data_IF_076678080872
#
_entry.id   IF_076678080872
#
_cell.length_a   1.000
_cell.length_b   1.000
_cell.length_c   1.000
_cell.angle_alpha   90.00
_cell.angle_beta   90.00
_cell.angle_gamma   90.00
#
_symmetry.space_group_name_H-M   'P 1'
#
loop_
_entity.id
_entity.type
_entity.pdbx_description
1 polymer ?
#
# COMPACT_ATOMS: atom_id res chain seq x y z
N UNK A 1 0.12 -22.03 -2.79
CA UNK A 1 1.10 -22.24 -1.49
C UNK A 1 2.10 -20.97 -0.63
N UNK A 2 2.06 -21.45 0.16
CA UNK A 2 2.90 -20.27 1.45
C UNK A 2 4.42 -19.99 0.97
N UNK A 3 4.92 -21.11 -0.30
CA UNK A 3 6.07 -21.37 -0.55
C UNK A 3 6.10 -20.78 -2.02
N UNK A 4 5.43 -19.94 -2.08
CA UNK A 4 4.74 -19.17 -3.70
C UNK A 4 5.05 -17.46 -3.90
N UNK A 5 4.79 -16.99 -2.80
CA UNK A 5 4.49 -15.85 -2.38
C UNK A 5 4.57 -15.52 -0.68
N UNK A 6 5.30 -14.64 -0.34
CA UNK A 6 5.12 -14.01 0.70
C UNK A 6 4.26 -12.69 0.98
N UNK A 7 3.55 -12.92 2.06
CA UNK A 7 3.55 -11.47 2.40
C UNK A 7 3.87 -10.38 3.35
N UNK A 8 4.12 -9.72 3.02
CA UNK A 8 5.28 -8.77 3.91
C UNK A 8 4.11 -7.06 4.35
N UNK A 9 4.36 -6.63 5.21
CA UNK A 9 3.75 -5.34 5.50
C UNK A 9 4.66 -4.21 5.24
N UNK A 10 4.34 -3.04 4.86
CA UNK A 10 5.39 -2.00 4.55
C UNK A 10 5.81 -1.77 5.78
N UNK A 11 4.96 -1.12 6.73
CA UNK A 11 5.67 -1.04 7.80
C UNK A 11 5.98 -1.49 8.82
N UNK A 12 6.19 -2.66 8.88
CA UNK A 12 6.65 -3.84 9.36
C UNK A 12 8.56 -3.98 8.92
N UNK A 13 8.37 -3.82 7.11
CA UNK A 13 9.71 -3.90 6.26
C UNK A 13 10.37 -2.45 7.32
N UNK A 14 9.94 -1.23 7.50
CA UNK A 14 10.67 0.14 7.30
C UNK A 14 10.89 0.07 8.96
N UNK A 15 10.10 -0.84 10.13
CA UNK A 15 10.35 -0.64 11.23
C UNK A 15 11.28 -1.66 11.89
N UNK A 16 11.37 -2.75 11.83
CA UNK A 16 12.36 -3.89 11.87
C UNK A 16 12.78 -3.92 10.35
N UNK A 17 13.96 -3.68 9.80
CA UNK A 17 14.22 -4.07 8.20
C UNK A 17 14.86 -5.26 8.41
N UNK A 18 16.01 -5.06 9.53
CA UNK A 18 17.01 -6.28 9.46
C UNK A 18 15.96 -7.61 9.65
N UNK A 19 15.10 -8.12 10.21
CA UNK A 19 14.64 -8.90 10.55
C UNK A 19 13.51 -9.60 9.55
N UNK A 20 13.26 -8.70 8.84
CA UNK A 20 11.70 -8.79 8.13
C UNK A 20 12.55 -9.00 6.26
N UNK A 21 13.93 -8.44 6.20
CA UNK A 21 14.99 -8.57 5.27
C UNK A 21 15.51 -10.13 5.21
N UNK A 22 15.86 -10.84 6.45
CA UNK A 22 16.19 -12.18 6.87
C UNK A 22 15.23 -12.96 6.28
N UNK A 23 13.89 -12.68 6.42
CA UNK A 23 12.46 -13.25 6.50
C UNK A 23 13.00 -13.86 5.18
N UNK A 24 12.70 -12.25 3.87
CA UNK A 24 12.88 -12.50 2.48
C UNK A 24 13.99 -12.89 1.94
N UNK A 25 15.12 -13.05 2.30
CA UNK A 25 16.44 -13.97 1.87
C UNK A 25 16.01 -15.19 1.89
N UNK A 26 16.15 -15.71 3.17
CA UNK A 26 15.46 -16.55 3.64
C UNK A 26 14.11 -17.40 2.65
N UNK A 27 12.92 -16.43 2.35
CA UNK A 27 12.30 -17.07 1.17
C UNK A 27 12.58 -16.76 0.13
N UNK A 28 13.59 -16.64 -0.65
CA UNK A 28 14.09 -16.67 -1.66
C UNK A 28 15.13 -17.44 -1.54
N UNK A 29 15.95 -18.43 -0.56
CA UNK A 29 16.85 -19.12 -0.91
C UNK A 29 18.02 -17.98 -0.95
N UNK A 30 18.26 -16.92 -0.71
CA UNK A 30 19.37 -16.28 -0.54
C UNK A 30 20.08 -16.28 0.86
N UNK A 31 21.46 -15.77 0.79
CA UNK A 31 22.41 -16.12 1.94
C UNK A 31 21.76 -14.41 2.37
N UNK A 32 21.90 -14.61 4.04
CA UNK A 32 22.08 -13.32 4.90
C UNK A 32 23.21 -12.29 5.02
N UNK A 33 24.06 -12.91 4.50
CA UNK A 33 25.26 -12.10 5.33
C UNK A 33 25.24 -10.57 4.87
N UNK A 34 24.66 -10.29 3.89
CA UNK A 34 24.46 -9.08 3.17
C UNK A 34 23.53 -8.35 3.80
N UNK A 35 22.06 -8.69 4.74
CA UNK A 35 21.34 -8.03 4.78
C UNK A 35 21.74 -6.52 5.75
N UNK A 36 22.72 -6.12 6.63
CA UNK A 36 22.71 -5.06 6.89
C UNK A 36 23.82 -4.08 5.42
N UNK A 37 24.18 -4.74 4.69
CA UNK A 37 24.79 -3.69 3.30
C UNK A 37 23.40 -3.08 2.58
N UNK A 38 22.21 -4.18 2.54
CA UNK A 38 20.87 -3.53 2.05
C UNK A 38 19.97 -2.07 2.84
N UNK A 39 20.82 -2.02 4.22
CA UNK A 39 20.29 -0.70 4.46
C UNK A 39 20.61 0.59 3.46
N UNK A 40 21.97 0.35 3.28
CA UNK A 40 22.50 1.54 2.72
C UNK A 40 21.95 1.99 1.01
N UNK A 41 20.72 1.29 0.86
CA UNK A 41 20.01 1.20 -0.70
C UNK A 41 19.90 2.62 -1.58
N UNK A 42 19.95 3.77 -0.09
CA UNK A 42 19.92 4.94 -1.17
C UNK A 42 21.11 5.26 -1.40
N UNK A 43 22.73 4.72 -1.15
CA UNK A 43 24.12 5.01 -1.91
C UNK A 43 23.34 4.77 -3.47
N UNK A 44 23.14 3.50 -3.83
CA UNK A 44 22.97 2.70 -4.84
C UNK A 44 21.72 3.46 -5.72
N UNK A 45 20.84 3.90 -5.12
CA UNK A 45 19.45 4.60 -5.98
C UNK A 45 19.75 5.91 -5.97
N UNK A 46 21.13 6.61 -5.59
CA UNK A 46 21.79 7.86 -6.46
C UNK A 46 22.79 7.52 -7.33
N UNK A 47 23.34 6.43 -7.80
CA UNK A 47 24.35 6.10 -8.84
C UNK A 47 23.57 6.28 -9.94
N UNK A 48 23.56 6.84 -10.88
CA UNK A 48 22.58 7.26 -12.21
C UNK A 48 22.84 5.99 -12.75
N UNK A 49 23.64 5.28 -12.77
CA UNK A 49 24.55 3.87 -13.67
C UNK A 49 23.09 2.70 -13.58
N UNK A 50 22.93 2.75 -11.54
CA UNK A 50 22.06 1.59 -11.45
C UNK A 50 20.47 1.96 -10.66
N UNK A 51 20.85 3.49 -10.46
CA UNK A 51 19.27 3.68 -10.35
C UNK A 51 18.14 4.43 -11.21
N UNK A 52 16.86 3.75 -11.09
CA UNK A 52 15.96 4.66 -11.68
C UNK A 52 15.45 6.13 -11.61
N UNK A 53 15.80 7.24 -12.84
CA UNK A 53 15.89 8.58 -12.39
C UNK A 53 14.33 9.38 -12.72
N UNK A 54 13.24 8.56 -12.93
CA UNK A 54 12.21 8.72 -12.34
C UNK A 54 11.98 9.19 -11.12
N UNK A 55 10.70 10.41 -11.38
CA UNK A 55 10.48 10.66 -10.18
C UNK A 55 9.32 10.34 -9.33
N UNK A 56 9.24 9.27 -9.33
CA UNK A 56 8.80 8.32 -8.39
C UNK A 56 9.87 7.54 -7.34
N UNK A 57 10.85 7.67 -7.47
CA UNK A 57 11.93 6.82 -6.86
C UNK A 57 12.68 7.84 -6.60
N UNK A 58 12.20 9.16 -6.06
CA UNK A 58 12.67 9.98 -5.47
C UNK A 58 12.77 9.74 -4.00
N UNK A 59 11.88 8.82 -3.07
CA UNK A 59 11.55 8.15 -1.90
C UNK A 59 12.94 7.32 -1.91
N UNK A 60 13.24 6.67 -2.72
CA UNK A 60 14.47 5.72 -2.14
C UNK A 60 15.87 5.87 -2.50
N UNK A 61 16.02 7.14 -2.66
CA UNK A 61 17.41 8.17 -2.62
C UNK A 61 17.44 8.62 -1.54
N UNK A 62 16.76 8.79 -0.39
CA UNK A 62 16.99 9.29 0.94
C UNK A 62 16.83 7.70 1.85
N UNK A 63 17.50 8.18 3.08
CA UNK A 63 17.70 6.84 4.23
C UNK A 63 16.70 6.06 4.73
N UNK A 64 16.86 4.96 4.82
CA UNK A 64 15.77 4.34 5.78
C UNK A 64 15.17 5.00 6.74
N UNK A 65 13.94 5.18 6.76
CA UNK A 65 13.02 5.55 7.74
C UNK A 65 11.69 5.21 7.81
N UNK A 66 10.91 5.88 8.86
CA UNK A 66 9.43 5.19 8.77
C UNK A 66 8.51 6.12 8.74
N UNK A 67 8.66 7.55 8.20
CA UNK A 67 8.31 8.73 8.50
C UNK A 67 6.88 9.12 7.14
N UNK A 68 7.12 7.96 6.48
CA UNK A 68 5.80 7.47 5.85
C UNK A 68 4.35 6.54 6.52
N UNK A 69 5.13 6.34 7.52
CA UNK A 69 4.05 5.47 8.17
C UNK A 69 2.82 6.41 8.80
N UNK A 70 1.98 5.94 8.53
CA UNK A 70 0.86 6.60 9.16
C UNK A 70 0.41 8.12 8.48
N UNK A 71 1.23 8.69 7.60
CA UNK A 71 1.21 10.05 7.07
C UNK A 71 -0.02 10.08 6.98
N UNK A 72 -0.99 9.43 6.57
CA UNK A 72 -2.34 9.95 5.93
C UNK A 72 -3.03 10.12 7.02
N UNK A 73 -2.64 10.34 8.50
CA UNK A 73 -3.54 10.98 9.28
C UNK A 73 -3.02 12.54 9.64
N UNK A 74 -2.08 13.11 8.71
CA UNK A 74 -1.84 14.26 8.96
C UNK A 74 -2.59 14.61 7.69
N UNK A 75 -3.35 14.37 6.99
CA UNK A 75 -3.53 14.99 5.57
C UNK A 75 -5.62 14.89 5.12
N UNK A 76 -5.55 13.33 6.15
CA UNK A 76 -7.13 13.16 6.02
C UNK A 76 -7.69 13.79 7.60
N UNK A 77 -9.08 14.15 6.98
CA UNK A 77 -9.93 14.15 8.46
C UNK A 77 -10.53 13.00 9.09
N UNK A 78 -10.85 13.11 10.17
CA UNK A 78 -11.35 11.97 10.76
C UNK A 78 -12.50 11.26 10.51
N UNK A 79 -13.06 12.47 9.41
CA UNK A 79 -14.61 12.02 9.15
C UNK A 79 -14.43 10.86 7.54
N UNK A 80 -12.77 11.58 6.59
CA UNK A 80 -12.32 10.81 5.61
C UNK A 80 -11.87 9.19 6.49
N UNK A 81 -11.25 9.12 7.07
CA UNK A 81 -10.73 7.64 7.88
C UNK A 81 -12.09 7.07 7.99
N UNK A 82 -13.13 7.61 8.89
CA UNK A 82 -13.85 6.47 9.10
C UNK A 82 -14.83 5.81 7.67
N UNK A 83 -15.08 6.95 6.82
CA UNK A 83 -15.72 6.82 5.61
C UNK A 83 -15.10 5.67 5.28
N UNK A 84 -13.42 5.87 4.58
CA UNK A 84 -12.49 4.53 4.26
C UNK A 84 -12.88 3.65 5.07
N UNK A 85 -12.66 3.15 6.55
CA UNK A 85 -12.51 2.27 6.84
C UNK A 85 -14.12 1.75 7.04
N UNK A 86 -15.09 2.11 6.77
CA UNK A 86 -15.93 1.98 6.11
C UNK A 86 -16.28 1.09 4.77
N UNK A 87 -15.90 1.82 3.82
CA UNK A 87 -15.67 1.23 2.56
C UNK A 87 -14.78 -0.10 2.75
N UNK A 88 -13.77 0.32 2.91
CA UNK A 88 -12.47 -0.80 2.81
C UNK A 88 -12.22 -2.02 4.12
N UNK A 89 -13.01 -1.87 5.30
CA UNK A 89 -12.37 -2.20 6.29
C UNK A 89 -12.59 -3.68 6.52
N UNK A 90 -12.96 -4.56 6.16
CA UNK A 90 -13.41 -5.89 5.75
C UNK A 90 -11.84 -6.09 4.25
N UNK A 91 -11.50 -5.83 3.85
CA UNK A 91 -10.17 -5.97 3.43
C UNK A 91 -8.95 -5.21 3.75
N UNK A 92 -9.22 -4.35 4.89
CA UNK A 92 -8.05 -3.88 5.84
C UNK A 92 -7.90 -5.20 6.63
N UNK A 93 -9.05 -5.72 7.41
CA UNK A 93 -9.14 -6.74 8.39
C UNK A 93 -8.59 -7.76 7.66
N UNK A 94 -8.76 -8.41 6.47
CA UNK A 94 -8.45 -9.61 5.76
C UNK A 94 -6.73 -9.27 5.25
N UNK A 95 -6.35 -8.30 5.50
CA UNK A 95 -4.64 -7.61 5.08
C UNK A 95 -4.14 -7.57 6.55
N UNK A 96 -4.68 -7.43 7.89
CA UNK A 96 -4.09 -7.34 8.93
C UNK A 96 -4.10 -6.27 9.59
N UNK A 97 -4.90 -5.28 8.45
CA UNK A 97 -4.80 -3.83 9.27
C UNK A 97 -6.10 -3.49 10.31
N UNK A 98 -5.96 -3.43 11.46
CA UNK A 98 -7.11 -2.52 12.36
C UNK A 98 -7.62 -0.98 12.03
N UNK A 99 -8.59 -0.71 12.06
CA UNK A 99 -9.93 0.41 12.23
C UNK A 99 -9.26 1.22 13.27
N UNK A 100 -8.78 2.20 12.90
CA UNK A 100 -8.97 3.39 14.27
C UNK A 100 -9.93 4.20 14.32
N UNK A 101 -11.77 3.92 13.94
CA UNK A 101 -12.59 4.60 13.99
C UNK A 101 -13.34 3.15 14.46
N UNK A 102 -14.91 4.05 15.12
CA UNK A 102 -16.11 3.58 14.92
C UNK A 102 -16.50 3.29 13.63
N UNK A 103 -17.58 2.48 13.34
CA UNK A 103 -18.24 3.30 12.22
C UNK A 103 -19.25 4.64 12.01
N UNK A 104 -19.31 5.35 10.76
CA UNK A 104 -20.21 6.87 10.66
C UNK A 104 -21.26 6.60 11.35
N UNK A 105 -22.05 7.37 11.23
CA UNK A 105 -23.32 7.85 11.67
C UNK A 105 -24.50 7.03 10.54
N UNK A 106 -25.51 6.22 10.89
CA UNK A 106 -26.22 5.72 9.66
C UNK A 106 -26.63 6.54 8.51
N UNK A 107 -26.99 7.28 8.56
CA UNK A 107 -26.96 8.63 7.44
C UNK A 107 -25.54 8.70 6.40
N UNK A 108 -24.43 8.63 7.19
CA UNK A 108 -23.35 8.66 6.73
C UNK A 108 -23.20 7.45 5.50
N UNK A 109 -23.38 6.54 6.40
CA UNK A 109 -23.33 5.26 5.89
C UNK A 109 -24.15 4.70 4.32
N UNK A 110 -25.45 5.14 4.41
CA UNK A 110 -26.61 5.17 3.88
C UNK A 110 -25.85 5.89 2.40
N UNK A 111 -25.59 7.16 2.93
CA UNK A 111 -25.28 7.96 1.76
C UNK A 111 -23.79 7.22 0.79
N UNK A 112 -22.71 6.82 1.78
CA UNK A 112 -21.73 6.08 0.93
C UNK A 112 -22.35 5.39 0.48
N UNK A 113 -23.25 4.02 0.59
CA UNK A 113 -23.36 3.33 0.26
C UNK A 113 -24.07 3.29 -1.39
N UNK A 114 -25.05 4.74 -1.84
CA UNK A 114 -25.84 4.96 -2.67
C UNK A 114 -24.63 5.52 -3.60
N UNK A 115 -23.48 6.07 -2.83
CA UNK A 115 -22.22 6.86 -4.06
C UNK A 115 -21.84 5.33 -5.09
N UNK A 116 -21.42 4.62 -4.02
CA UNK A 116 -20.99 3.51 -4.22
C UNK A 116 -21.52 2.88 -5.27
N UNK A 117 -22.77 2.51 -5.28
CA UNK A 117 -23.89 1.88 -6.15
C UNK A 117 -23.60 2.86 -7.37
N UNK A 118 -23.80 3.75 -7.45
CA UNK A 118 -24.12 4.98 -8.29
C UNK A 118 -22.37 4.58 -9.63
N UNK A 119 -21.66 5.03 -8.69
CA UNK A 119 -19.88 5.27 -9.65
C UNK A 119 -20.19 3.23 -9.85
N UNK A 120 -20.41 2.08 -9.13
CA UNK A 120 -20.19 1.11 -9.83
C UNK A 120 -21.31 0.84 -10.94
N UNK A 121 -22.41 1.46 -11.23
CA UNK A 121 -22.93 1.22 -12.30
C UNK A 121 -22.43 2.22 -13.48
N UNK A 122 -22.19 3.83 -12.97
CA UNK A 122 -21.42 3.93 -13.75
C UNK A 122 -20.38 3.52 -14.42
N UNK A 123 -19.46 2.84 -13.37
CA UNK A 123 -17.99 2.11 -14.60
C UNK A 123 -18.19 1.33 -14.97
N UNK A 124 -19.52 0.05 -15.05
CA UNK A 124 -20.03 -0.84 -15.61
C UNK A 124 -20.50 -0.54 -17.04
N UNK A 125 -21.19 0.89 -16.74
CA UNK A 125 -21.44 1.17 -18.25
C UNK A 125 -20.53 2.03 -19.11
N UNK A 126 -19.16 2.84 -18.71
CA UNK A 126 -18.16 3.36 -19.16
C UNK A 126 -16.89 1.53 -19.75
N UNK A 127 -17.39 0.81 -18.98
CA UNK A 127 -16.17 -0.29 -19.31
C UNK A 127 -17.00 -1.23 -20.57
N UNK A 128 -18.97 -1.39 -20.49
CA UNK A 128 -19.41 -1.61 -21.69
C UNK A 128 -19.10 -1.07 -22.58
N UNK A 129 -18.82 0.53 -22.69
CA UNK A 129 -18.82 0.88 -24.41
C UNK A 129 -17.15 1.10 -24.64
N UNK A 130 -16.35 0.91 -23.34
CA UNK A 130 -14.96 0.80 -24.41
C UNK A 130 -14.97 -0.41 -24.81
N UNK A 131 -15.37 -1.62 -24.53
CA UNK A 131 -15.71 -3.29 -24.87
C UNK A 131 -16.31 -2.89 -26.40
N UNK A 132 -17.33 -2.21 -26.50
CA UNK A 132 -18.14 -2.14 -27.82
C UNK A 132 -17.43 -1.41 -28.92
N UNK A 133 -16.33 -0.52 -28.44
CA UNK A 133 -15.38 0.84 -29.34
C UNK A 133 -14.17 -0.03 -29.60
N UNK A 134 -13.82 -0.91 -28.77
CA UNK A 134 -12.16 -2.10 -29.36
C UNK A 134 -11.55 -1.38 -28.36
N UNK A 135 -11.31 -0.39 -27.84
CA UNK A 135 -10.54 0.46 -27.10
C UNK A 135 -10.21 0.10 -25.95
N UNK A 136 -9.80 -1.50 -25.74
CA UNK A 136 -9.28 -2.03 -24.31
C UNK A 136 -8.39 -2.57 -24.50
#
# INVERSE_FOLDING_TARGET
GNNRYLKLKYEDLVSDPITNLNKICNFLNLNTDFVNEMLNFNEDARNPQIGDGGQHMLGTKKELNVQSVGKFKAFLSEQQIKDIEFICGDLMEKMGYSRLYSLPAVAQRVRIITICNLLTVIWKGVRANRLMKGSL
#
